data_IF_123167302933
#
_entry.id   IF_123167302933
#
_cell.length_a   1.000
_cell.length_b   1.000
_cell.length_c   1.000
_cell.angle_alpha   90.00
_cell.angle_beta   90.00
_cell.angle_gamma   90.00
#
_symmetry.space_group_name_H-M   'P 1'
#
loop_
_entity.id
_entity.type
_entity.pdbx_description
1 polymer ?
#
# COMPACT_ATOMS: atom_id res chain seq x y z
N UNK A 1 25.05 -7.09 6.43
CA UNK A 1 24.45 -6.28 6.56
C UNK A 1 24.48 -5.78 8.43
N UNK A 2 25.15 -5.03 8.96
CA UNK A 2 25.31 -4.80 10.64
C UNK A 2 23.89 -4.67 11.19
N UNK A 3 24.03 -5.29 12.37
CA UNK A 3 23.12 -4.79 12.93
C UNK A 3 21.88 -3.57 13.34
N UNK A 4 23.15 -2.67 13.65
CA UNK A 4 22.47 -1.22 13.47
C UNK A 4 21.84 -0.66 12.11
N UNK A 5 22.12 -1.28 11.48
CA UNK A 5 21.05 -0.87 10.05
C UNK A 5 19.84 -1.46 10.25
N UNK A 6 19.67 -2.57 11.00
CA UNK A 6 18.27 -2.89 11.21
C UNK A 6 17.52 -2.13 12.43
N UNK A 7 18.70 -2.18 13.33
CA UNK A 7 17.97 -1.44 14.21
C UNK A 7 17.45 0.27 13.76
N UNK A 8 18.37 1.13 13.45
CA UNK A 8 17.75 2.04 12.55
C UNK A 8 16.58 1.84 11.67
N UNK A 9 16.22 1.03 10.67
CA UNK A 9 15.38 0.69 10.02
C UNK A 9 13.94 0.50 10.79
N UNK A 10 14.08 -0.32 11.73
CA UNK A 10 12.79 -0.69 12.56
C UNK A 10 12.44 0.39 13.23
N UNK A 11 13.51 1.35 14.43
CA UNK A 11 13.29 2.33 14.32
C UNK A 11 12.45 3.19 14.03
N UNK A 12 12.78 4.03 12.77
CA UNK A 12 13.00 4.78 11.86
C UNK A 12 11.07 4.26 11.40
N UNK A 13 10.87 3.17 11.07
CA UNK A 13 9.57 2.72 10.81
C UNK A 13 8.46 2.89 11.93
N UNK A 14 9.12 2.66 13.27
CA UNK A 14 7.74 2.67 14.42
C UNK A 14 7.66 4.07 14.60
N UNK A 15 8.48 5.28 14.19
CA UNK A 15 8.49 6.65 14.80
C UNK A 15 7.57 6.96 13.40
N UNK A 16 8.03 6.70 12.11
CA UNK A 16 6.86 7.05 11.05
C UNK A 16 5.84 6.70 11.35
N UNK A 17 5.45 5.38 11.60
CA UNK A 17 4.30 4.50 11.35
C UNK A 17 3.42 5.55 13.39
N UNK A 18 3.94 5.49 14.18
CA UNK A 18 3.14 6.05 15.25
C UNK A 18 2.95 7.96 14.94
N UNK A 19 3.83 8.38 13.80
CA UNK A 19 3.56 9.78 13.37
C UNK A 19 2.09 9.70 12.84
N UNK A 20 1.99 8.39 11.34
CA UNK A 20 1.18 8.79 10.93
C UNK A 20 -0.03 8.14 11.49
N UNK A 21 -0.04 7.18 12.56
CA UNK A 21 -1.78 6.77 13.30
C UNK A 21 -1.81 8.29 14.18
N UNK A 22 -1.10 9.03 14.38
CA UNK A 22 -1.29 10.29 15.12
C UNK A 22 -1.96 11.37 14.41
N UNK A 23 -1.42 11.73 12.78
CA UNK A 23 -1.92 12.56 11.93
C UNK A 23 -3.42 11.91 11.65
N UNK A 24 -3.54 10.40 11.54
CA UNK A 24 -4.94 10.01 10.79
C UNK A 24 -5.89 9.97 12.03
N UNK A 25 -5.74 9.75 13.37
CA UNK A 25 -6.29 9.97 14.05
C UNK A 25 -7.02 11.29 14.60
N UNK A 26 -6.39 12.52 14.21
CA UNK A 26 -6.74 14.05 14.11
C UNK A 26 -7.69 13.86 12.82
N UNK A 27 -8.03 13.38 11.53
CA UNK A 27 -8.89 13.48 10.55
C UNK A 27 -8.79 14.48 10.02
N UNK A 28 -8.21 15.50 10.68
CA UNK A 28 -8.54 17.20 9.92
C UNK A 28 -7.73 17.21 8.46
N UNK A 29 -6.66 16.43 8.59
CA UNK A 29 -5.83 16.14 7.13
C UNK A 29 -7.21 15.22 6.08
N UNK A 30 -7.30 14.05 6.56
CA UNK A 30 -8.43 13.49 5.61
C UNK A 30 -9.87 14.04 5.20
N UNK A 31 -10.15 15.09 6.01
CA UNK A 31 -11.14 15.98 6.12
C UNK A 31 -11.11 16.97 4.78
N UNK A 32 -9.87 17.53 5.16
CA UNK A 32 -9.27 18.88 4.18
C UNK A 32 -9.25 18.16 2.44
N UNK A 33 -8.72 16.77 2.65
CA UNK A 33 -8.37 16.18 1.34
C UNK A 33 -9.49 16.13 0.80
N UNK A 34 -10.36 15.22 1.51
CA UNK A 34 -11.90 15.26 0.83
C UNK A 34 -12.58 16.22 0.69
N UNK A 35 -12.89 17.01 1.36
CA UNK A 35 -13.58 18.52 0.86
C UNK A 35 -12.69 19.02 -0.49
N UNK A 36 -11.30 19.12 -0.82
CA UNK A 36 -11.07 19.41 -1.83
C UNK A 36 -11.62 19.22 -3.19
N UNK A 37 -11.47 17.38 -3.13
CA UNK A 37 -12.37 16.84 -4.05
C UNK A 37 -14.09 16.75 -4.08
N UNK A 38 -14.46 17.14 -3.14
CA UNK A 38 -15.70 16.98 -2.94
C UNK A 38 -16.89 18.32 -3.65
N UNK A 39 -17.67 18.35 -4.43
CA UNK A 39 -18.35 19.53 -5.27
C UNK A 39 -19.82 19.60 -3.97
N UNK A 40 -19.91 20.98 -3.29
CA UNK A 40 -20.91 20.77 -1.98
C UNK A 40 -22.14 21.22 -3.22
N UNK A 41 -22.12 21.62 -4.53
CA UNK A 41 -23.26 21.72 -5.08
C UNK A 41 -24.13 20.66 -5.77
N UNK A 42 -23.07 19.90 -6.03
CA UNK A 42 -23.72 18.47 -6.55
C UNK A 42 -23.89 17.29 -5.52
N UNK A 43 -23.21 17.59 -4.17
CA UNK A 43 -23.08 16.83 -3.08
C UNK A 43 -22.98 15.24 -3.61
N UNK A 44 -21.53 15.36 -4.40
CA UNK A 44 -21.22 13.94 -4.85
C UNK A 44 -19.68 14.59 -5.15
N UNK A 45 -18.82 13.30 -5.37
CA UNK A 45 -17.45 12.98 -5.96
C UNK A 45 -17.71 13.24 -7.20
N UNK A 46 -17.17 14.00 -7.96
CA UNK A 46 -17.17 14.06 -9.49
C UNK A 46 -16.49 13.15 -10.29
N UNK A 47 -15.57 12.32 -9.74
CA UNK A 47 -14.40 11.72 -10.24
C UNK A 47 -15.00 10.29 -9.93
N UNK A 48 -15.92 9.69 -8.39
CA UNK A 48 -16.27 8.54 -7.50
C UNK A 48 -16.17 7.81 -8.87
N UNK A 49 -17.17 7.92 -10.22
CA UNK A 49 -17.71 6.54 -11.24
C UNK A 49 -16.92 7.12 -12.90
N UNK A 50 -15.53 7.30 -12.41
CA UNK A 50 -14.82 7.49 -13.55
C UNK A 50 -14.53 6.26 -14.15
N UNK A 51 -15.21 5.54 -15.13
CA UNK A 51 -14.63 3.92 -15.92
C UNK A 51 -13.27 3.99 -15.90
N UNK A 52 -12.15 4.98 -16.66
CA UNK A 52 -10.93 5.29 -16.75
C UNK A 52 -10.17 4.72 -16.09
N UNK A 53 -10.55 5.88 -14.49
CA UNK A 53 -10.14 5.47 -13.45
C UNK A 53 -10.29 3.99 -12.87
N UNK A 54 -11.07 4.10 -12.96
CA UNK A 54 -11.63 2.55 -12.37
C UNK A 54 -11.19 1.31 -12.70
N UNK A 55 -10.98 1.10 -14.09
CA UNK A 55 -10.19 0.47 -15.30
C UNK A 55 -8.66 0.46 -15.00
N UNK A 56 -8.15 1.52 -15.22
CA UNK A 56 -6.63 1.56 -15.30
C UNK A 56 -5.86 1.22 -13.91
N UNK A 57 -6.37 2.05 -12.73
CA UNK A 57 -5.79 1.80 -11.40
C UNK A 57 -6.12 0.55 -10.57
N UNK A 58 -7.58 0.15 -10.81
CA UNK A 58 -7.91 -0.27 -9.64
C UNK A 58 -8.03 -1.96 -10.63
N UNK A 59 -8.24 -2.22 -11.85
CA UNK A 59 -7.96 -3.73 -12.36
C UNK A 59 -7.03 -3.62 -12.95
N UNK A 60 -6.48 -2.86 -14.10
CA UNK A 60 -5.01 -3.30 -14.64
C UNK A 60 -4.04 -3.31 -14.25
N UNK A 61 -3.79 -1.89 -13.27
CA UNK A 61 -2.38 -2.17 -12.58
C UNK A 61 -2.31 -3.18 -11.40
N UNK A 62 -3.59 -3.49 -10.97
CA UNK A 62 -3.90 -4.16 -9.69
C UNK A 62 -3.54 -5.65 -10.24
N UNK A 63 -3.83 -6.33 -11.50
CA UNK A 63 -3.67 -7.26 -12.18
C UNK A 63 -2.27 -7.71 -12.73
N UNK A 64 -1.65 -6.48 -13.00
CA UNK A 64 -0.46 -6.59 -13.76
C UNK A 64 0.69 -6.79 -12.78
N UNK A 65 0.97 -6.13 -11.75
CA UNK A 65 1.66 -6.34 -11.01
C UNK A 65 1.61 -7.76 -10.25
N UNK A 66 0.27 -8.31 -9.11
CA UNK A 66 0.45 -9.28 -9.05
C UNK A 66 0.75 -10.34 -9.94
N UNK A 67 0.56 -9.97 -11.66
CA UNK A 67 0.60 -11.07 -12.31
C UNK A 67 2.18 -11.15 -12.95
N UNK A 68 2.89 -10.57 -12.23
CA UNK A 68 4.24 -10.41 -12.88
C UNK A 68 4.95 -10.79 -11.47
N UNK A 69 4.57 -10.37 -10.17
CA UNK A 69 5.30 -10.95 -8.99
C UNK A 69 4.80 -12.14 -8.79
N UNK A 70 3.97 -13.01 -9.63
CA UNK A 70 3.58 -14.26 -9.00
C UNK A 70 4.64 -15.16 -10.66
N UNK A 71 4.48 -14.87 -11.54
CA UNK A 71 5.36 -15.20 -12.64
C UNK A 71 6.93 -15.23 -12.41
N UNK A 72 6.69 -14.25 -11.53
CA UNK A 72 8.75 -14.24 -11.06
C UNK A 72 9.37 -15.01 -9.81
N UNK A 73 7.92 -15.28 -9.07
CA UNK A 73 7.87 -16.00 -7.60
C UNK A 73 8.26 -17.30 -8.46
N UNK A 74 7.24 -17.91 -9.32
CA UNK A 74 7.12 -19.02 -10.36
C UNK A 74 8.61 -19.25 -10.74
N UNK A 75 8.97 -18.23 -11.67
CA UNK A 75 10.74 -18.17 -12.48
C UNK A 75 11.90 -18.54 -11.17
N UNK A 76 11.81 -17.70 -9.87
CA UNK A 76 12.56 -18.07 -9.13
C UNK A 76 12.34 -19.31 -8.15
N UNK A 77 11.23 -20.27 -8.03
CA UNK A 77 11.01 -21.14 -8.01
C UNK A 77 11.67 -22.03 -8.46
N UNK A 78 11.54 -22.43 -10.14
CA UNK A 78 11.73 -22.93 -11.04
C UNK A 78 13.60 -23.19 -11.22
N UNK A 79 13.96 -21.70 -11.14
CA UNK A 79 15.45 -21.84 -11.16
C UNK A 79 16.18 -22.07 -9.59
N UNK A 80 15.49 -22.34 -8.80
CA UNK A 80 15.88 -22.70 -7.09
C UNK A 80 16.69 -21.31 -6.74
N UNK A 81 16.53 -19.96 -7.57
CA UNK A 81 17.06 -18.40 -6.62
C UNK A 81 16.27 -18.21 -5.70
N UNK A 82 16.90 -18.84 -4.89
CA UNK A 82 16.54 -18.20 -2.95
C UNK A 82 16.41 -16.48 -2.91
N UNK A 83 16.76 -15.51 -3.96
CA UNK A 83 16.97 -14.35 -3.96
C UNK A 83 15.30 -13.78 -4.35
N UNK A 84 15.40 -14.32 -5.68
CA UNK A 84 13.88 -14.41 -5.87
C UNK A 84 13.06 -14.50 -5.51
N UNK A 85 13.07 -15.75 -4.67
CA UNK A 85 11.93 -15.81 -4.29
C UNK A 85 11.48 -15.06 -2.88
N UNK A 86 13.16 -14.89 -2.16
CA UNK A 86 12.50 -14.08 -1.01
C UNK A 86 11.67 -12.85 -0.95
N UNK A 87 12.35 -12.36 -1.77
CA UNK A 87 12.16 -11.16 -2.51
C UNK A 87 10.71 -10.76 -3.00
N UNK A 88 10.12 -11.76 -4.00
CA UNK A 88 8.96 -11.60 -4.71
C UNK A 88 8.02 -12.20 -3.10
N UNK A 89 8.24 -13.18 -2.23
CA UNK A 89 7.47 -13.30 -0.99
C UNK A 89 7.35 -11.77 -0.02
N UNK A 90 7.97 -11.18 -0.11
CA UNK A 90 8.46 -10.04 0.40
C UNK A 90 7.21 -8.78 -0.08
N UNK A 91 7.97 -9.18 -1.11
CA UNK A 91 6.68 -8.09 -2.48
C UNK A 91 4.96 -8.60 -2.11
N UNK A 92 4.81 -9.68 -1.66
CA UNK A 92 3.58 -9.94 -1.86
C UNK A 92 3.08 -10.06 -0.28
N UNK A 93 3.51 -10.44 0.69
CA UNK A 93 3.09 -10.73 2.11
C UNK A 93 2.62 -9.26 2.46
N UNK A 94 3.17 -8.55 2.59
CA UNK A 94 2.62 -6.61 3.01
C UNK A 94 1.46 -6.30 2.46
N UNK A 95 1.22 -6.14 1.26
CA UNK A 95 0.09 -5.89 0.34
C UNK A 95 -1.10 -6.92 0.47
N UNK A 96 -0.43 -8.02 0.70
CA UNK A 96 -1.65 -9.02 1.49
C UNK A 96 -2.40 -9.15 2.72
N UNK A 97 -1.28 -8.95 3.60
CA UNK A 97 -2.18 -8.52 4.99
C UNK A 97 -2.74 -7.38 4.75
N UNK A 98 -2.11 -6.42 4.38
CA UNK A 98 -3.07 -5.00 4.35
C UNK A 98 -4.51 -5.43 3.88
N UNK A 99 -4.65 -5.91 2.63
CA UNK A 99 -5.88 -6.44 1.81
C UNK A 99 -6.46 -6.84 2.91
N UNK A 100 -6.01 -8.39 3.65
CA UNK A 100 -6.80 -8.90 4.99
C UNK A 100 -7.55 -7.80 6.00
N UNK A 101 -6.69 -6.98 6.17
CA UNK A 101 -7.09 -5.87 7.69
C UNK A 101 -8.04 -4.96 6.49
N UNK A 102 -8.54 -4.23 5.11
CA UNK A 102 -8.93 -3.22 4.90
C UNK A 102 -10.07 -4.52 4.70
N UNK A 103 -10.20 -5.92 4.53
CA UNK A 103 -11.28 -6.55 4.14
C UNK A 103 -12.43 -6.65 5.40
N UNK A 104 -11.30 -6.83 6.67
CA UNK A 104 -12.12 -6.48 8.60
C UNK A 104 -12.72 -5.56 8.68
N UNK A 105 -12.16 -3.85 7.95
CA UNK A 105 -12.24 -2.93 8.82
C UNK A 105 -13.50 -2.47 8.51
N UNK A 106 -14.44 -1.41 9.96
CA UNK A 106 -15.46 -1.50 9.40
C UNK A 106 -15.33 0.17 9.02
N UNK A 107 -14.03 0.74 8.80
CA UNK A 107 -14.06 2.29 8.16
C UNK A 107 -14.60 2.56 6.85
N UNK A 108 -15.65 3.04 6.81
CA UNK A 108 -16.20 3.54 5.32
C UNK A 108 -15.02 4.86 4.69
N UNK A 109 -15.54 4.68 3.40
CA UNK A 109 -14.64 5.46 2.20
C UNK A 109 -15.92 7.27 2.51
N UNK A 110 -14.78 8.12 2.12
CA UNK A 110 -15.38 9.16 2.19
C UNK A 110 -16.54 9.50 1.91
N UNK A 111 -17.29 8.69 0.33
CA UNK A 111 -18.38 9.08 -0.39
C UNK A 111 -19.77 7.97 -0.03
N UNK A 112 -19.57 7.61 1.33
CA UNK A 112 -20.29 6.90 2.33
C UNK A 112 -20.80 7.09 3.32
N UNK A 113 -20.04 8.16 3.93
CA UNK A 113 -20.34 9.58 4.61
C UNK A 113 -21.79 10.37 4.23
N UNK A 114 -21.86 10.41 6.33
CA UNK A 114 -23.38 11.15 5.97
C UNK A 114 -23.19 12.98 5.52
N UNK A 115 -21.90 13.02 5.68
CA UNK A 115 -21.19 14.76 5.31
C UNK A 115 -20.98 14.48 4.07
N UNK A 116 -21.19 13.97 3.45
CA UNK A 116 -21.30 13.84 1.78
C UNK A 116 -22.30 13.22 0.79
N UNK A 117 -23.05 12.79 1.79
CA UNK A 117 -24.31 12.69 0.90
C UNK A 117 -24.94 11.42 1.18
N UNK A 118 -23.97 9.96 2.10
CA UNK A 118 -23.97 8.95 2.53
C UNK A 118 -25.01 8.36 3.66
N UNK A 119 -24.54 7.36 4.38
CA UNK A 119 -25.51 6.89 4.83
C UNK A 119 -24.72 6.17 6.37
N UNK A 120 -23.19 6.57 6.04
CA UNK A 120 -21.90 5.80 6.89
C UNK A 120 -21.50 6.79 8.40
N UNK A 121 -21.34 6.44 9.29
CA UNK A 121 -20.75 7.75 10.21
C UNK A 121 -19.27 7.51 10.28
N UNK A 122 -18.97 8.42 10.63
CA UNK A 122 -17.38 8.65 10.08
C UNK A 122 -16.53 8.53 11.87
N UNK A 123 -15.52 8.02 12.11
CA UNK A 123 -15.37 7.87 13.64
C UNK A 123 -13.69 7.69 13.49
N UNK A 124 -13.43 8.10 14.45
CA UNK A 124 -11.52 7.79 14.18
C UNK A 124 -10.92 6.95 13.96
N UNK A 125 -9.76 6.87 13.53
CA UNK A 125 -9.17 5.69 13.74
C UNK A 125 -8.63 5.02 14.72
N UNK A 126 -9.27 3.80 14.95
CA UNK A 126 -8.73 2.71 16.16
C UNK A 126 -9.65 3.25 17.33
N UNK A 127 -11.06 4.17 16.69
CA UNK A 127 -11.64 4.31 17.66
C UNK A 127 -12.76 2.99 17.62
N UNK A 128 -14.03 2.44 18.54
CA UNK A 128 -14.72 1.83 18.71
C UNK A 128 -16.14 2.26 17.72
N UNK A 129 -16.19 1.44 16.62
CA UNK A 129 -17.18 1.44 15.80
C UNK A 129 -18.44 1.42 15.82
N UNK A 130 -18.78 2.78 15.96
CA UNK A 130 -20.48 2.84 15.66
C UNK A 130 -21.66 2.06 15.12
N UNK A 131 -22.53 1.92 15.75
CA UNK A 131 -24.25 0.95 15.30
C UNK A 131 -24.51 2.42 13.94
N UNK A 132 -23.92 1.74 12.37
CA UNK A 132 -24.13 2.71 11.20
C UNK A 132 -22.86 3.32 10.55
N UNK A 133 -21.53 2.25 11.63
CA UNK A 133 -20.42 2.86 10.43
C UNK A 133 -20.09 2.49 8.93
N UNK A 134 -21.38 1.60 9.03
CA UNK A 134 -21.41 1.44 7.09
C UNK A 134 -20.83 0.24 6.26
N UNK A 135 -20.56 0.31 4.94
CA UNK A 135 -20.16 -1.22 4.80
C UNK A 135 -18.37 -1.13 4.80
N UNK A 136 -17.73 -0.43 5.61
CA UNK A 136 -16.21 -0.75 5.79
C UNK A 136 -15.38 -0.71 4.14
N UNK A 137 -14.56 -1.21 4.45
CA UNK A 137 -13.26 -1.57 3.34
C UNK A 137 -12.64 -0.48 2.59
N UNK A 138 -12.69 0.96 3.41
CA UNK A 138 -11.57 1.36 2.88
C UNK A 138 -10.30 2.03 3.61
N UNK A 139 -10.44 1.50 5.04
CA UNK A 139 -9.01 1.63 5.57
C UNK A 139 -8.23 0.35 5.92
N UNK A 140 -7.06 -0.12 6.11
CA UNK A 140 -5.96 0.52 5.31
C UNK A 140 -5.81 0.31 4.16
N UNK A 141 -5.10 1.76 3.16
CA UNK A 141 -4.65 1.88 1.74
C UNK A 141 -3.92 0.83 1.19
N UNK A 142 -4.84 0.09 0.50
CA UNK A 142 -4.18 -0.66 -0.94
C UNK A 142 -3.02 -0.21 -1.61
N UNK A 143 -2.90 1.15 -2.30
CA UNK A 143 -2.48 1.93 -3.38
C UNK A 143 -0.73 1.79 -2.41
N UNK A 144 -0.94 2.20 -1.10
CA UNK A 144 0.41 2.45 -0.46
C UNK A 144 0.70 1.79 0.11
N UNK A 145 0.22 0.72 0.35
CA UNK A 145 1.01 -0.69 0.84
C UNK A 145 1.25 -1.35 -0.50
N UNK A 146 1.37 -1.07 -2.00
CA UNK A 146 1.54 -1.95 -3.03
C UNK A 146 3.20 -1.15 -3.44
N UNK A 147 2.82 0.31 -2.87
CA UNK A 147 3.97 1.15 -2.72
C UNK A 147 5.24 1.01 -2.02
N UNK A 148 5.08 0.44 -1.44
CA UNK A 148 5.89 0.03 0.15
C UNK A 148 6.24 -1.47 -0.68
N UNK A 149 5.18 -2.25 -0.75
CA UNK A 149 5.55 -3.47 -1.77
C UNK A 149 7.01 -3.63 -2.41
N UNK A 150 7.52 -2.42 -3.04
CA UNK A 150 8.35 -2.19 -4.17
C UNK A 150 9.51 -1.99 -3.30
N UNK A 151 9.46 -1.27 -2.54
CA UNK A 151 10.91 -1.06 -1.74
C UNK A 151 11.53 -2.74 -1.58
N UNK A 152 10.61 -3.80 -1.65
CA UNK A 152 11.25 -5.45 -1.75
C UNK A 152 12.27 -5.50 -2.47
N UNK A 153 12.19 -4.70 -4.02
CA UNK A 153 12.76 -5.08 -4.98
C UNK A 153 14.17 -4.34 -4.36
N UNK A 154 14.34 -3.96 -3.33
CA UNK A 154 15.79 -3.58 -3.36
C UNK A 154 16.75 -4.76 -2.81
N UNK A 155 16.20 -6.18 -1.89
CA UNK A 155 16.95 -7.06 -1.99
C UNK A 155 17.25 -7.95 -3.10
N UNK A 156 16.34 -7.49 -4.34
CA UNK A 156 17.11 -8.20 -5.41
C UNK A 156 18.36 -7.39 -5.92
N UNK A 157 18.17 -6.42 -6.00
CA UNK A 157 19.30 -5.47 -6.94
C UNK A 157 20.65 -4.95 -5.93
N UNK A 158 20.66 -5.46 -4.34
CA UNK A 158 21.73 -5.56 -3.26
C UNK A 158 22.90 -6.53 -3.44
N UNK A 159 24.13 -6.11 -4.25
CA UNK A 159 24.92 -7.74 -4.26
C UNK A 159 25.53 -7.75 -3.17
N UNK A 160 25.21 -9.14 -3.15
CA UNK A 160 25.82 -9.65 -1.62
C UNK A 160 27.80 -9.96 -1.68
N UNK A 161 28.25 -9.04 -1.75
CA UNK A 161 29.56 -9.33 -1.50
C UNK A 161 30.06 -7.83 -1.62
N UNK A 162 31.61 -7.41 -1.27
CA UNK A 162 32.40 -5.95 -1.26
C UNK A 162 32.52 -5.14 -2.19
N UNK A 163 31.90 -5.57 -3.41
CA UNK A 163 31.86 -4.89 -4.45
C UNK A 163 30.69 -3.85 -4.47
N UNK A 164 30.11 -3.38 -3.02
CA UNK A 164 29.13 -2.44 -3.56
C UNK A 164 28.69 -0.70 -4.03
N UNK A 165 30.14 -0.90 -4.40
CA UNK A 165 30.43 1.13 -4.70
C UNK A 165 30.57 0.70 -6.17
N UNK A 166 30.31 -0.07 -6.98
CA UNK A 166 30.65 0.38 -8.78
C UNK A 166 29.71 -0.20 -9.63
N UNK A 167 28.27 -0.25 -9.29
CA UNK A 167 27.44 -0.89 -10.02
C UNK A 167 26.01 0.05 -9.71
N UNK A 168 25.91 1.48 -8.87
CA UNK A 168 25.39 2.09 -9.48
C UNK A 168 24.39 2.51 -10.70
N UNK A 169 25.51 2.52 -11.57
CA UNK A 169 25.29 3.23 -13.13
C UNK A 169 24.65 1.66 -13.71
N UNK A 170 23.34 1.59 -13.71
CA UNK A 170 22.27 1.34 -15.15
C UNK A 170 22.50 0.19 -15.96
N UNK A 171 22.27 -0.73 -15.28
CA UNK A 171 22.58 -2.58 -16.08
C UNK A 171 21.26 -3.34 -15.05
N UNK A 172 20.66 -3.06 -15.93
CA UNK A 172 19.27 -4.39 -16.40
C UNK A 172 20.09 -5.09 -16.99
N UNK A 173 21.22 -6.19 -16.19
CA UNK A 173 21.34 -7.55 -16.15
C UNK A 173 20.43 -8.22 -15.98
N UNK A 174 19.26 -8.27 -17.01
CA UNK A 174 19.12 -9.36 -17.32
C UNK A 174 19.89 -11.20 -17.63
N UNK A 175 19.37 -11.88 -16.62
CA UNK A 175 20.01 -13.22 -16.79
C UNK A 175 21.63 -13.25 -15.42
N UNK A 176 21.30 -14.19 -14.45
CA UNK A 176 22.38 -14.80 -14.42
C UNK A 176 23.91 -14.41 -13.67
N UNK A 177 23.93 -14.26 -11.98
CA UNK A 177 24.61 -15.36 -11.78
C UNK A 177 23.88 -16.09 -10.76
#
# INVERSE_FOLDING_TARGET
MPLSFYFWQVFALVISGLLFLWLSRDEQLDWLISNYWFDPASQHFPWKNNYWLDLLNHRLLKITIISVAVVTLLWGLYRRNKRVVTTMLLFGIGPLVIGVLKATSAHSCPWDLVEYGGKSLSYVLMGTAPVGAGPGHCFPGGHASSGFAVMALFFLFTPSGHAGLYCVGLRVRLLAC
#
